data_IF_962882092308
#
_entry.id   IF_962882092308
#
_cell.length_a   1.000
_cell.length_b   1.000
_cell.length_c   1.000
_cell.angle_alpha   90.00
_cell.angle_beta   90.00
_cell.angle_gamma   90.00
#
_symmetry.space_group_name_H-M   'P 1'
#
loop_
_entity.id
_entity.type
_entity.pdbx_description
1 polymer ?
#
# COMPACT_ATOMS: atom_id res chain seq x y z
N UNK A 1 -8.75 17.37 -8.45
CA UNK A 1 -8.15 16.56 -8.40
C UNK A 1 -7.03 16.78 -9.00
N UNK A 2 -5.37 16.89 -8.11
CA UNK A 2 -4.01 17.85 -8.60
C UNK A 2 -3.62 16.39 -8.82
N UNK A 3 -3.17 15.66 -9.49
CA UNK A 3 -1.84 14.58 -9.54
C UNK A 3 -0.74 14.96 -10.29
N UNK A 4 0.78 14.42 -9.21
CA UNK A 4 2.11 14.81 -10.27
C UNK A 4 2.93 13.52 -10.08
N UNK A 5 3.29 13.09 -10.99
CA UNK A 5 3.84 11.83 -11.87
C UNK A 5 5.82 12.35 -12.12
N UNK A 6 6.27 11.10 -11.49
CA UNK A 6 7.66 11.34 -11.65
C UNK A 6 8.17 9.95 -12.28
N UNK A 7 8.92 9.77 -13.20
CA UNK A 7 9.67 7.70 -13.24
C UNK A 7 10.77 8.13 -12.16
N UNK A 8 10.85 6.91 -11.99
CA UNK A 8 11.78 6.00 -11.06
C UNK A 8 11.90 4.63 -11.64
N UNK A 9 13.05 4.39 -10.87
CA UNK A 9 13.54 3.08 -11.04
C UNK A 9 12.38 1.90 -10.69
N UNK A 10 11.69 1.42 -11.47
CA UNK A 10 10.96 0.84 -11.13
C UNK A 10 9.89 0.75 -9.86
N UNK A 11 9.24 -0.06 -9.07
CA UNK A 11 8.26 -0.23 -7.91
C UNK A 11 9.71 -0.08 -7.09
N UNK A 12 10.72 -0.97 -6.81
CA UNK A 12 11.62 -0.68 -5.79
C UNK A 12 12.08 1.46 -5.51
N UNK A 13 12.37 1.67 -6.98
CA UNK A 13 12.85 3.40 -6.94
C UNK A 13 11.62 4.10 -6.27
N UNK A 14 10.45 3.76 -6.88
CA UNK A 14 9.31 4.73 -6.80
C UNK A 14 9.06 4.42 -5.12
N UNK A 15 8.91 3.40 -4.47
CA UNK A 15 8.63 3.15 -3.32
C UNK A 15 9.79 3.84 -2.31
N UNK A 16 11.24 3.78 -2.78
CA UNK A 16 12.84 4.57 -2.25
C UNK A 16 12.13 6.39 -2.17
N UNK A 17 11.97 6.96 -3.44
CA UNK A 17 11.64 7.94 -3.61
C UNK A 17 10.11 8.42 -2.56
N UNK A 18 9.34 7.80 -2.54
CA UNK A 18 7.99 8.53 -2.05
C UNK A 18 8.27 8.39 -0.88
N UNK A 19 9.04 7.04 -0.08
CA UNK A 19 9.32 7.02 1.34
C UNK A 19 10.02 8.19 2.00
N UNK A 20 10.90 8.18 1.00
CA UNK A 20 12.04 9.24 1.23
C UNK A 20 11.51 10.81 1.47
N UNK A 21 10.18 11.06 -0.04
CA UNK A 21 9.55 12.29 0.57
C UNK A 21 8.77 11.90 1.88
N UNK A 22 7.98 11.30 2.24
CA UNK A 22 7.05 11.55 3.27
C UNK A 22 8.26 11.62 4.72
N UNK A 23 9.15 10.96 4.69
CA UNK A 23 10.49 11.00 5.93
C UNK A 23 11.26 12.48 5.77
N UNK A 24 11.59 13.14 4.93
CA UNK A 24 12.31 14.34 4.71
C UNK A 24 11.40 15.18 4.87
N UNK A 25 10.82 15.04 3.80
CA UNK A 25 9.58 16.69 3.53
C UNK A 25 8.34 16.50 4.84
N UNK A 26 7.65 15.67 4.53
CA UNK A 26 6.73 15.70 5.84
C UNK A 26 6.32 14.81 7.15
N UNK A 27 8.49 14.61 7.51
CA UNK A 27 8.39 14.14 8.56
C UNK A 27 7.61 12.79 9.16
N UNK A 28 7.41 12.16 8.60
CA UNK A 28 6.32 11.26 8.73
C UNK A 28 7.53 9.67 9.43
N UNK A 29 6.95 9.28 10.20
CA UNK A 29 8.63 8.08 10.65
C UNK A 29 7.92 6.43 10.91
N UNK A 30 6.70 6.70 11.37
CA UNK A 30 6.12 5.41 11.68
C UNK A 30 5.53 4.70 10.05
N UNK A 31 5.93 3.88 9.89
CA UNK A 31 5.01 3.00 8.71
C UNK A 31 4.03 1.62 9.57
N UNK A 32 3.19 1.33 8.50
CA UNK A 32 2.33 0.09 9.19
C UNK A 32 2.35 -1.41 7.69
N UNK A 33 3.35 -2.55 7.67
CA UNK A 33 3.14 -3.08 6.80
C UNK A 33 1.77 -4.16 7.08
N UNK A 34 1.22 -5.00 6.23
CA UNK A 34 0.89 -6.62 6.24
C UNK A 34 1.51 -7.40 6.48
N UNK A 35 0.84 -8.09 7.65
CA UNK A 35 1.34 -9.64 8.14
C UNK A 35 0.63 -10.66 7.94
N UNK A 36 1.70 -11.43 6.44
CA UNK A 36 3.34 -10.86 5.71
C UNK A 36 2.77 -9.85 4.92
N UNK A 37 4.31 -9.57 4.21
CA UNK A 37 4.20 -8.73 3.34
C UNK A 37 5.46 -8.82 2.40
N UNK A 38 5.29 -8.27 1.05
CA UNK A 38 6.35 -8.14 0.55
C UNK A 38 8.03 -8.08 1.11
N UNK A 39 9.02 -9.19 1.26
CA UNK A 39 10.24 -8.72 2.41
C UNK A 39 10.92 -7.57 2.13
N UNK A 40 11.23 -6.95 0.85
CA UNK A 40 12.08 -5.67 1.10
C UNK A 40 11.31 -4.46 1.38
N UNK A 41 9.99 -4.45 1.84
CA UNK A 41 9.58 -3.17 2.07
C UNK A 41 9.75 -2.48 3.31
N UNK A 42 10.33 -3.45 4.65
CA UNK A 42 10.87 -2.73 5.67
C UNK A 42 12.47 -2.26 5.56
N UNK A 43 13.24 -2.67 4.24
CA UNK A 43 14.57 -2.04 4.30
C UNK A 43 14.54 -1.19 3.55
N UNK A 44 13.23 -0.92 2.25
CA UNK A 44 13.07 0.38 1.83
C UNK A 44 12.64 1.27 2.64
N UNK A 45 11.85 1.21 3.60
CA UNK A 45 11.48 1.98 4.67
C UNK A 45 12.29 2.85 5.47
N UNK A 46 13.67 1.70 6.03
CA UNK A 46 14.26 1.87 7.09
C UNK A 46 15.30 2.59 6.53
N UNK A 47 15.77 2.70 4.93
CA UNK A 47 16.85 2.96 4.75
C UNK A 47 16.36 4.65 4.02
N UNK A 48 15.15 5.09 3.80
CA UNK A 48 14.68 6.42 3.72
C UNK A 48 13.75 7.10 5.05
N UNK A 49 14.61 6.73 6.34
CA UNK A 49 14.73 7.14 7.54
C UNK A 49 13.78 7.28 8.41
N UNK A 50 12.56 6.20 8.01
CA UNK A 50 11.70 5.44 8.92
C UNK A 50 12.50 5.28 10.20
N UNK A 51 11.89 5.25 11.81
CA UNK A 51 12.65 4.97 12.82
C UNK A 51 11.43 3.85 13.52
N UNK A 52 9.80 4.11 13.32
CA UNK A 52 9.22 3.29 13.98
C UNK A 52 8.60 2.12 12.96
N UNK A 53 8.36 1.24 13.19
CA UNK A 53 7.58 0.13 12.15
C UNK A 53 6.45 -0.56 12.95
N UNK A 54 4.97 -0.54 12.47
CA UNK A 54 4.32 -1.49 13.04
C UNK A 54 3.47 -2.52 11.67
N UNK A 55 2.77 -3.19 11.80
CA UNK A 55 2.25 -4.59 11.06
C UNK A 55 0.27 -4.76 11.46
N UNK A 56 -0.06 -4.74 10.36
CA UNK A 56 -1.68 -4.84 10.62
C UNK A 56 -1.54 -6.72 10.12
N UNK A 57 -2.27 -7.28 10.63
CA UNK A 57 -2.60 -8.71 10.67
C UNK A 57 -3.46 -9.31 9.73
N UNK A 58 -2.99 -9.05 8.56
CA UNK A 58 -3.55 -9.23 7.11
C UNK A 58 -4.38 -10.63 6.42
N UNK A 59 -3.10 -11.79 6.98
CA UNK A 59 -3.80 -12.73 6.61
C UNK A 59 -4.31 -13.89 8.31
N UNK A 60 -5.32 -14.54 7.53
CA UNK A 60 -6.11 -15.69 8.41
C UNK A 60 -5.56 -17.36 7.45
N UNK A 61 -4.41 -17.50 8.28
CA UNK A 61 -4.20 -18.91 8.04
C UNK A 61 -5.32 -20.08 7.70
N UNK A 62 -6.25 -19.85 8.41
CA UNK A 62 -7.15 -21.20 8.95
C UNK A 62 -8.10 -20.92 7.55
N UNK A 63 -8.12 -19.34 7.18
CA UNK A 63 -9.70 -19.38 6.08
C UNK A 63 -9.16 -19.06 5.22
N UNK A 64 -7.64 -18.95 5.07
CA UNK A 64 -7.13 -18.64 3.82
C UNK A 64 -7.28 -17.51 3.21
N UNK A 65 -8.32 -16.12 4.09
CA UNK A 65 -8.46 -15.41 3.48
C UNK A 65 -7.82 -13.86 3.97
N UNK A 66 -8.68 -12.53 3.61
CA UNK A 66 -7.98 -11.45 4.21
C UNK A 66 -8.77 -11.26 5.93
N UNK A 67 -7.86 -11.08 6.89
CA UNK A 67 -8.42 -11.41 8.26
C UNK A 67 -8.71 -9.43 8.40
N UNK A 68 -9.74 -9.19 7.72
CA UNK A 68 -10.52 -8.16 7.52
C UNK A 68 -10.82 -7.47 9.09
N UNK A 69 -11.66 -8.02 9.95
CA UNK A 69 -11.74 -7.32 11.89
C UNK A 69 -10.08 -7.15 11.98
N UNK A 70 -9.47 -7.72 11.93
CA UNK A 70 -8.37 -7.66 12.58
C UNK A 70 -7.31 -6.30 12.14
N UNK A 71 -7.16 -6.64 10.63
CA UNK A 71 -7.06 -5.34 9.72
C UNK A 71 -7.39 -4.21 10.13
N UNK A 72 -8.87 -3.80 10.27
CA UNK A 72 -9.63 -2.63 11.10
C UNK A 72 -9.19 -2.46 12.14
N UNK A 73 -8.85 -3.43 13.18
CA UNK A 73 -8.57 -3.38 14.49
C UNK A 73 -7.19 -2.48 14.58
N UNK A 74 -6.26 -2.87 14.13
CA UNK A 74 -5.18 -2.60 13.92
C UNK A 74 -4.88 -1.23 13.19
N UNK A 75 -5.33 -1.02 11.99
CA UNK A 75 -5.23 0.04 11.52
C UNK A 75 -5.72 1.32 12.63
N UNK A 76 -7.08 0.86 13.34
CA UNK A 76 -8.03 1.95 14.33
C UNK A 76 -6.92 2.14 15.76
N UNK A 77 -6.01 0.81 15.51
CA UNK A 77 -4.98 1.23 16.83
C UNK A 77 -3.66 1.86 16.63
N UNK A 78 -3.50 1.70 15.14
CA UNK A 78 -1.89 2.75 14.71
C UNK A 78 -2.08 4.69 15.38
N UNK A 79 -0.92 4.85 15.28
CA UNK A 79 -0.76 6.17 15.53
C UNK A 79 -1.07 7.12 14.39
N UNK A 80 -2.12 8.36 14.40
CA UNK A 80 -2.25 9.30 13.61
C UNK A 80 -1.29 9.52 12.61
N UNK A 81 -0.98 9.94 11.43
CA UNK A 81 -0.32 10.44 10.76
C UNK A 81 0.81 9.15 10.38
N UNK A 82 0.56 7.81 10.42
CA UNK A 82 1.35 6.63 10.56
C UNK A 82 0.91 6.29 8.50
N UNK A 83 2.32 5.94 7.93
CA UNK A 83 2.02 5.40 6.78
C UNK A 83 1.63 4.08 6.58
N UNK A 84 0.32 3.87 6.21
CA UNK A 84 -0.02 2.55 5.50
C UNK A 84 0.35 2.22 4.30
N UNK A 85 1.28 0.89 4.13
CA UNK A 85 1.84 0.89 3.01
C UNK A 85 0.68 -0.54 2.34
N UNK A 86 -0.16 0.00 1.63
CA UNK A 86 -0.93 -1.19 0.98
C UNK A 86 -0.83 -1.35 -0.29
N UNK A 87 -0.78 -2.91 -0.70
CA UNK A 87 -0.77 -3.57 -2.06
C UNK A 87 -2.35 -3.15 -3.07
N UNK A 88 -2.08 -2.65 -3.91
CA UNK A 88 -3.40 -2.22 -4.58
C UNK A 88 -3.56 -3.70 -5.13
N UNK A 89 -3.02 -4.41 -5.69
CA UNK A 89 -4.19 -5.68 -6.01
C UNK A 89 -2.30 -7.20 -6.03
N UNK A 90 -3.06 -8.01 -6.38
CA UNK A 90 -1.98 -9.51 -5.97
C UNK A 90 -1.09 -9.49 -4.94
N UNK A 91 -1.90 -9.22 -3.83
CA UNK A 91 -0.99 -8.89 -2.35
C UNK A 91 -0.02 -10.04 -2.73
N UNK A 92 1.72 -9.89 -2.13
CA UNK A 92 2.59 -9.77 -2.02
C UNK A 92 2.68 -10.20 -0.98
N UNK A 93 2.99 -11.73 -0.50
CA UNK A 93 2.66 -13.21 -0.79
C UNK A 93 1.68 -13.93 -0.83
N UNK A 94 0.62 -13.62 -0.30
CA UNK A 94 -0.65 -13.73 0.18
C UNK A 94 -1.75 -14.50 -1.41
N UNK A 95 -1.62 -13.93 -2.25
CA UNK A 95 -2.29 -13.78 -3.55
C UNK A 95 -3.21 -13.09 -2.91
N UNK A 96 -3.85 -12.70 -1.83
CA UNK A 96 -5.22 -12.13 -1.11
C UNK A 96 -5.29 -10.97 -1.39
N UNK A 97 -6.41 -10.62 -2.26
CA UNK A 97 -6.56 -8.99 -1.77
C UNK A 97 -8.20 -8.61 -1.31
N UNK A 98 -8.35 -7.80 -0.45
CA UNK A 98 -9.51 -7.38 -0.56
C UNK A 98 -10.71 -7.33 -1.06
N UNK A 99 -12.21 -8.06 -0.75
CA UNK A 99 -13.31 -7.04 -1.24
C UNK A 99 -13.26 -5.50 -1.59
N UNK A 100 -14.26 -5.31 -2.76
CA UNK A 100 -14.59 -3.77 -2.79
C UNK A 100 -15.03 -3.52 -1.22
N UNK A 101 -15.95 -4.29 -0.87
CA UNK A 101 -16.88 -3.57 0.39
C UNK A 101 -15.28 -3.81 1.51
N UNK A 102 -14.46 -4.51 1.26
CA UNK A 102 -13.11 -4.81 2.42
C UNK A 102 -12.50 -3.20 2.26
N UNK A 103 -12.47 -3.27 1.27
CA UNK A 103 -11.50 -1.77 0.46
C UNK A 103 -12.40 -0.81 1.11
N UNK A 104 -13.64 -0.22 0.93
CA UNK A 104 -14.80 0.36 1.41
C UNK A 104 -14.29 0.61 3.04
N UNK A 105 -14.25 -0.56 3.82
CA UNK A 105 -13.84 -0.64 5.38
C UNK A 105 -12.74 0.10 5.79
N UNK A 106 -11.64 -0.16 4.66
CA UNK A 106 -10.75 0.05 5.38
C UNK A 106 -10.07 1.51 5.19
N UNK A 107 -10.53 2.19 3.72
CA UNK A 107 -10.68 3.90 3.36
C UNK A 107 -11.35 4.61 4.69
N UNK A 108 -12.54 3.87 4.92
CA UNK A 108 -12.99 4.83 6.14
C UNK A 108 -12.69 4.98 7.20
N UNK A 109 -11.43 3.65 7.83
CA UNK A 109 -10.66 3.57 9.24
C UNK A 109 -9.54 4.48 8.93
N UNK A 110 -9.16 4.42 7.56
CA UNK A 110 -7.88 5.34 7.59
C UNK A 110 -7.99 6.87 6.97
N UNK A 111 -9.23 7.21 6.94
CA UNK A 111 -10.01 8.45 6.34
C UNK A 111 -9.91 9.54 8.01
N UNK A 112 -11.00 8.01 8.73
CA UNK A 112 -11.22 8.85 10.21
C UNK A 112 -9.70 9.06 11.12
N UNK A 113 -8.88 8.40 11.19
CA UNK A 113 -8.06 7.87 11.81
C UNK A 113 -6.50 8.84 11.49
N UNK A 114 -7.16 9.54 10.29
CA UNK A 114 -5.88 10.30 9.65
C UNK A 114 -4.56 9.68 9.20
N UNK A 115 -4.64 9.00 8.92
CA UNK A 115 -3.56 8.12 8.80
C UNK A 115 -3.31 8.32 7.16
N UNK A 116 -1.82 8.00 7.00
CA UNK A 116 -1.37 8.54 5.13
C UNK A 116 -1.40 6.91 4.69
N UNK A 117 -1.48 7.15 3.40
CA UNK A 117 -2.24 6.05 2.11
C UNK A 117 -1.13 6.20 1.40
N UNK A 118 -0.16 4.68 1.41
CA UNK A 118 0.79 4.67 0.28
C UNK A 118 0.62 3.36 -0.58
N UNK A 119 0.43 3.54 -0.94
CA UNK A 119 -0.08 1.83 -2.70
C UNK A 119 1.18 1.28 -3.18
N UNK A 120 1.83 0.15 -2.95
CA UNK A 120 2.49 -0.48 -3.93
C UNK A 120 1.81 -1.42 -5.02
N UNK A 121 1.77 -0.93 -6.44
CA UNK A 121 1.19 -1.79 -7.54
C UNK A 121 2.30 -2.35 -8.43
N UNK A 122 2.33 -3.47 -7.95
CA UNK A 122 3.80 -4.03 -9.25
C UNK A 122 2.76 -5.11 -10.12
N UNK A 123 1.45 -5.67 -10.05
CA UNK A 123 0.72 -6.84 -10.74
C UNK A 123 -0.44 -5.72 -11.41
N UNK A 124 -0.51 -4.84 -11.66
CA UNK A 124 -1.94 -4.44 -12.24
C UNK A 124 -2.14 -5.25 -13.66
N UNK A 125 -3.58 -5.75 -14.03
CA UNK A 125 -3.93 -6.32 -14.62
C UNK A 125 -3.05 -8.17 -14.35
N UNK A 126 -3.10 -8.35 -13.46
CA UNK A 126 -2.50 -9.91 -12.89
C UNK A 126 -3.84 -10.46 -12.00
N UNK A 127 -4.48 -9.95 -11.28
CA UNK A 127 -5.47 -10.08 -10.05
C UNK A 127 -6.57 -11.05 -11.08
N UNK A 128 -7.33 -9.97 -11.73
CA UNK A 128 -8.43 -9.67 -12.19
C UNK A 128 -8.46 -9.88 -14.04
N UNK A 129 -6.93 -10.32 -14.26
CA UNK A 129 -7.16 -10.31 -15.97
C UNK A 129 -7.17 -8.94 -16.48
N UNK A 130 -7.48 -7.65 -15.96
CA UNK A 130 -8.10 -6.58 -16.52
C UNK A 130 -7.72 -5.36 -15.61
N UNK A 131 -7.05 -4.56 -16.30
CA UNK A 131 -5.74 -3.40 -15.48
C UNK A 131 -6.63 -2.01 -15.06
N UNK A 132 -7.89 -2.07 -15.27
CA UNK A 132 -8.94 -1.09 -14.80
C UNK A 132 -9.63 -1.75 -13.76
N UNK A 133 -9.83 -3.11 -13.22
CA UNK A 133 -10.21 -3.47 -12.13
C UNK A 133 -9.43 -3.45 -11.33
N UNK A 134 -8.14 -4.22 -11.07
CA UNK A 134 -7.16 -3.92 -10.84
C UNK A 134 -6.72 -2.57 -10.00
N UNK A 135 -7.30 -1.60 -11.12
CA UNK A 135 -6.70 -0.34 -10.13
C UNK A 135 -8.22 0.27 -9.10
N UNK A 136 -8.92 -0.80 -9.13
CA UNK A 136 -10.51 -0.20 -8.35
C UNK A 136 -10.42 0.54 -6.94
N UNK A 137 -9.59 -0.11 -5.98
CA UNK A 137 -9.38 0.24 -5.11
C UNK A 137 -8.34 1.77 -4.71
N UNK A 138 -7.60 2.39 -5.51
CA UNK A 138 -7.27 3.35 -5.71
C UNK A 138 -7.88 4.67 -6.05
N UNK A 139 -8.63 4.16 -7.66
CA UNK A 139 -9.87 5.07 -7.50
C UNK A 139 -10.84 5.44 -6.60
N UNK A 140 -11.23 4.31 -6.23
CA UNK A 140 -12.10 4.68 -4.75
C UNK A 140 -11.54 5.60 -3.46
N UNK A 141 -10.19 5.41 -3.37
CA UNK A 141 -9.51 6.30 -2.42
C UNK A 141 -9.43 7.40 -2.79
N UNK A 142 -9.13 7.94 -4.26
CA UNK A 142 -8.90 9.08 -4.84
C UNK A 142 -10.76 9.69 -4.78
N UNK A 143 -11.82 8.62 -5.89
CA UNK A 143 -13.38 9.18 -4.78
C UNK A 143 -13.71 9.78 -3.43
N UNK A 144 -12.49 8.85 -2.52
CA UNK A 144 -13.01 9.71 -0.96
C UNK A 144 -11.78 10.73 -0.54
N UNK A 145 -11.15 11.73 -1.74
CA UNK A 145 -10.80 12.54 -1.45
C UNK A 145 -9.31 12.18 -0.21
N UNK A 146 -8.67 11.26 -0.34
CA UNK A 146 -8.07 10.70 0.00
C UNK A 146 -6.50 11.17 -0.51
N UNK A 147 -5.67 11.87 0.15
CA UNK A 147 -4.15 11.88 0.02
C UNK A 147 -3.18 10.57 -0.06
N UNK A 148 -2.42 10.49 -1.20
CA UNK A 148 -1.53 8.99 -0.87
C UNK A 148 -0.70 9.27 -1.67
N UNK A 149 0.15 8.51 -1.64
CA UNK A 149 1.46 7.88 -2.82
C UNK A 149 1.06 6.73 -3.73
N UNK A 150 1.36 6.79 -4.77
CA UNK A 150 1.42 5.63 -5.45
C UNK A 150 2.58 4.75 -5.51
N UNK A 151 3.07 3.74 -5.92
CA UNK A 151 4.43 3.08 -6.86
C UNK A 151 4.02 2.14 -7.31
N UNK A 152 3.93 2.37 -8.77
CA UNK A 152 3.63 1.99 -9.77
C UNK A 152 4.86 1.06 -11.03
N UNK A 153 4.36 -0.35 -10.31
CA UNK A 153 5.57 -1.02 -11.53
C UNK A 153 5.76 -1.52 -12.94
N UNK A 154 6.43 -1.60 -13.90
CA UNK A 154 6.34 -1.93 -14.98
C UNK A 154 6.69 -3.43 -15.15
N UNK A 155 7.81 -3.31 -14.24
CA UNK A 155 8.57 -5.15 -14.52
C UNK A 155 7.83 -6.46 -14.77
N UNK A 156 6.35 -6.13 -14.25
CA UNK A 156 5.64 -7.31 -14.27
C UNK A 156 4.70 -7.70 -15.40
N UNK A 157 3.94 -6.48 -15.54
CA UNK A 157 3.37 -6.46 -16.74
C UNK A 157 3.04 -6.14 -17.82
N UNK A 158 5.07 -5.45 -18.06
CA UNK A 158 5.15 -5.04 -19.62
C UNK A 158 6.21 -6.23 -19.67
N UNK A 159 6.86 -6.90 -18.71
CA UNK A 159 8.38 -7.86 -18.60
C UNK A 159 9.82 -7.25 -18.84
N UNK A 160 9.50 -5.83 -17.98
CA UNK A 160 10.57 -5.09 -17.97
C UNK A 160 11.40 -4.91 -16.77
N UNK A 161 11.66 -6.01 -16.95
CA UNK A 161 12.47 -6.82 -15.36
C UNK A 161 13.92 -6.02 -14.74
N UNK A 162 14.41 -5.05 -15.46
CA UNK A 162 16.13 -4.58 -15.30
C UNK A 162 16.08 -3.51 -15.59
N UNK A 163 15.05 -2.35 -15.43
CA UNK A 163 14.95 -1.53 -15.66
C UNK A 163 15.67 -0.30 -14.17
#
# INVERSE_FOLDING_TARGET
MQYAGVQCLSGTGSLRAGAEFLARILNLKTAYFSNPTWGNHKLVFTNAGFTNFGSYQYWDKDKRCVSIEKVLADLEAAPEKSVILLHGCAHNPTGMDPTQEQWKQICEVIKKRHLFTFFDIAYQGFASGNPDADAWAIRYFVEQGMEMLIAQSFAKNFGLYSE
#
